data_IF_954052708193
#
_entry.id   IF_954052708193
#
_cell.length_a   1.000
_cell.length_b   1.000
_cell.length_c   1.000
_cell.angle_alpha   90.00
_cell.angle_beta   90.00
_cell.angle_gamma   90.00
#
_symmetry.space_group_name_H-M   'P 1'
#
loop_
_entity.id
_entity.type
_entity.pdbx_description
1 polymer ?
#
# COMPACT_ATOMS: atom_id res chain seq x y z
N UNK A 1 4.46 -6.83 -25.13
CA UNK A 1 4.18 -5.81 -24.01
C UNK A 1 6.14 -6.89 -22.88
N UNK A 2 7.13 -7.27 -23.46
CA UNK A 2 7.54 -7.65 -22.85
C UNK A 2 9.03 -6.85 -23.15
N UNK A 3 10.24 -6.93 -21.96
CA UNK A 3 11.39 -6.16 -21.80
C UNK A 3 11.23 -4.68 -21.59
N UNK A 4 10.10 -4.09 -22.18
CA UNK A 4 9.50 -2.33 -21.98
C UNK A 4 9.28 -2.11 -20.38
N UNK A 5 8.83 -2.93 -19.91
CA UNK A 5 8.12 -3.12 -18.83
C UNK A 5 9.38 -3.19 -17.44
N UNK A 6 9.90 -4.52 -17.82
CA UNK A 6 10.96 -4.69 -16.82
C UNK A 6 12.00 -3.23 -16.40
N UNK A 7 12.30 -2.84 -17.64
CA UNK A 7 13.18 -1.62 -17.60
C UNK A 7 12.72 -0.65 -17.03
N UNK A 8 11.58 -0.25 -17.05
CA UNK A 8 10.91 0.61 -16.53
C UNK A 8 10.14 -0.06 -14.77
N UNK A 9 10.59 -0.82 -13.74
CA UNK A 9 9.88 -1.20 -12.88
C UNK A 9 10.16 -0.17 -11.68
N UNK A 10 11.27 0.42 -11.65
CA UNK A 10 12.19 1.34 -10.79
C UNK A 10 11.01 2.69 -11.07
N UNK A 11 10.50 3.30 -11.99
CA UNK A 11 9.60 4.54 -12.58
C UNK A 11 8.86 3.85 -12.56
N UNK A 12 8.04 2.79 -12.53
CA UNK A 12 6.77 2.61 -12.48
C UNK A 12 6.36 2.46 -10.90
N UNK A 13 7.54 1.72 -10.20
CA UNK A 13 7.07 1.40 -8.31
C UNK A 13 7.07 2.98 -7.99
N UNK A 14 7.95 3.89 -8.77
CA UNK A 14 8.01 5.51 -7.11
C UNK A 14 6.74 5.98 -8.00
N UNK A 15 6.45 6.25 -9.51
CA UNK A 15 5.34 6.73 -9.96
C UNK A 15 4.17 6.55 -9.43
N UNK A 16 3.74 5.11 -9.18
CA UNK A 16 2.64 4.32 -8.18
C UNK A 16 2.80 5.07 -7.00
N UNK A 17 4.06 5.13 -6.28
CA UNK A 17 4.47 4.81 -4.91
C UNK A 17 4.05 6.78 -4.60
N UNK A 18 4.20 7.46 -5.08
CA UNK A 18 3.97 8.83 -5.62
C UNK A 18 2.52 8.85 -5.46
N UNK A 19 2.28 8.55 -6.51
CA UNK A 19 0.49 9.01 -6.39
C UNK A 19 -0.24 8.61 -5.27
N UNK A 20 -0.05 7.61 -4.74
CA UNK A 20 -1.05 7.09 -3.91
C UNK A 20 -0.87 7.63 -2.66
N UNK A 21 0.46 7.92 -2.67
CA UNK A 21 0.72 8.72 -1.03
C UNK A 21 0.85 10.09 -1.30
N UNK A 22 0.66 11.09 -2.59
CA UNK A 22 0.33 12.14 -2.68
C UNK A 22 -1.53 12.41 -2.72
N UNK A 23 -2.29 11.92 -3.32
CA UNK A 23 -3.37 11.43 -3.00
C UNK A 23 -3.83 11.38 -1.63
N UNK A 24 -3.00 10.35 -0.88
CA UNK A 24 -3.58 10.14 0.62
C UNK A 24 -3.26 11.93 1.31
N UNK A 25 -2.32 12.41 0.89
CA UNK A 25 -2.36 13.49 1.52
C UNK A 25 -3.20 14.86 1.39
N UNK A 26 -3.48 14.65 0.22
CA UNK A 26 -4.45 15.85 -0.37
C UNK A 26 -6.36 15.19 0.31
N UNK A 27 -6.33 13.82 0.16
CA UNK A 27 -7.28 13.59 0.59
C UNK A 27 -7.52 13.77 2.59
N UNK A 28 -6.35 13.97 3.18
CA UNK A 28 -6.36 13.74 4.51
C UNK A 28 -6.46 15.16 4.60
N UNK A 29 -5.72 16.42 4.08
CA UNK A 29 -6.23 17.54 4.01
C UNK A 29 -7.63 18.30 3.61
N UNK A 30 -8.13 17.46 2.87
CA UNK A 30 -9.91 17.75 2.68
C UNK A 30 -10.62 17.19 3.56
N UNK A 31 -9.72 16.49 4.29
CA UNK A 31 -10.98 16.07 5.45
C UNK A 31 -10.22 16.52 6.94
N UNK A 32 -9.28 17.15 6.77
CA UNK A 32 -9.16 18.32 8.17
C UNK A 32 -9.84 19.63 7.80
N UNK A 33 -9.96 19.86 6.39
CA UNK A 33 -10.51 21.12 5.77
C UNK A 33 -12.12 21.01 6.56
N UNK A 34 -12.80 19.75 6.06
CA UNK A 34 -14.08 20.07 6.38
C UNK A 34 -13.99 19.82 7.82
N UNK A 35 -13.42 19.20 8.49
CA UNK A 35 -13.59 19.64 9.58
C UNK A 35 -13.58 20.72 10.79
N UNK A 36 -12.50 21.69 10.26
CA UNK A 36 -12.19 23.02 10.06
C UNK A 36 -13.57 24.02 9.93
N UNK A 37 -14.08 24.15 8.80
CA UNK A 37 -15.18 24.03 8.57
C UNK A 37 -16.33 23.89 9.15
N UNK A 38 -16.27 22.58 9.83
CA UNK A 38 -17.22 22.15 10.82
C UNK A 38 -17.56 22.98 11.89
N UNK A 39 -16.57 23.46 12.12
CA UNK A 39 -15.76 23.68 13.65
C UNK A 39 -16.38 25.71 13.61
N UNK A 40 -15.38 26.23 12.41
CA UNK A 40 -15.95 27.92 12.12
C UNK A 40 -17.37 28.16 12.06
N UNK A 41 -18.30 27.12 10.92
CA UNK A 41 -19.27 27.54 11.04
C UNK A 41 -20.40 27.57 12.61
N UNK A 42 -20.99 28.44 12.36
CA UNK A 42 -21.60 29.48 13.38
C UNK A 42 -22.76 28.42 14.26
N UNK A 43 -22.54 27.54 15.49
CA UNK A 43 -23.29 27.84 16.42
C UNK A 43 -24.26 28.52 16.59
N UNK A 44 -25.79 29.10 15.87
CA UNK A 44 -26.44 29.91 15.97
C UNK A 44 -25.77 31.53 16.07
N UNK A 45 -24.79 31.81 16.60
CA UNK A 45 -24.63 33.11 17.05
C UNK A 45 -23.42 33.95 16.53
N UNK A 46 -22.67 33.42 15.86
CA UNK A 46 -21.92 34.29 14.69
C UNK A 46 -22.37 34.70 13.09
N UNK A 47 -22.05 35.86 12.90
CA UNK A 47 -23.06 36.41 12.26
C UNK A 47 -22.53 36.64 10.46
N UNK A 48 -20.72 35.79 10.62
CA UNK A 48 -19.76 35.79 9.36
C UNK A 48 -20.21 34.69 8.50
N UNK A 49 -20.90 34.96 7.08
CA UNK A 49 -20.63 33.31 5.87
C UNK A 49 -19.48 33.56 5.84
N UNK A 50 -18.56 32.15 5.97
CA UNK A 50 -17.24 31.70 5.12
C UNK A 50 -18.11 31.90 3.77
N UNK A 51 -16.79 32.76 2.67
CA UNK A 51 -17.09 32.36 1.47
C UNK A 51 -16.01 31.32 0.79
N UNK A 52 -16.38 30.70 0.10
CA UNK A 52 -15.46 29.54 -0.78
C UNK A 52 -14.19 30.38 -1.58
N UNK A 53 -13.23 30.37 -1.24
CA UNK A 53 -11.99 30.70 -2.20
C UNK A 53 -10.77 30.28 -1.62
N UNK A 54 -9.80 30.66 -2.90
CA UNK A 54 -8.13 30.16 -2.29
C UNK A 54 -7.85 31.11 -0.87
N UNK A 55 -8.32 31.76 -0.62
CA UNK A 55 -7.90 32.38 0.89
C UNK A 55 -8.07 32.21 1.73
N UNK A 56 -9.61 31.70 1.73
CA UNK A 56 -10.33 30.56 3.12
C UNK A 56 -9.45 29.30 3.04
N UNK A 57 -8.93 28.90 2.08
CA UNK A 57 -8.10 27.34 2.60
C UNK A 57 -6.76 27.76 2.21
N UNK A 58 -5.99 29.29 1.96
CA UNK A 58 -4.36 29.37 2.43
C UNK A 58 -4.17 30.12 4.17
N UNK A 59 -5.46 30.58 4.33
CA UNK A 59 -5.52 30.69 5.98
C UNK A 59 -5.70 29.42 7.01
N UNK A 60 -6.88 28.53 6.58
CA UNK A 60 -6.71 27.27 6.79
C UNK A 60 -5.17 26.61 7.14
N UNK A 61 -4.27 26.68 6.32
CA UNK A 61 -3.48 26.28 5.70
C UNK A 61 -2.30 26.70 6.35
N UNK A 62 -2.21 27.51 6.45
CA UNK A 62 -1.31 28.68 7.41
C UNK A 62 -1.52 28.11 8.56
N UNK A 63 -2.60 28.13 9.56
CA UNK A 63 -2.53 28.10 10.85
C UNK A 63 -2.33 26.49 10.72
N UNK A 64 -2.94 25.30 10.49
CA UNK A 64 -2.80 23.83 10.26
C UNK A 64 -1.12 23.59 10.08
N UNK A 65 -0.72 23.96 9.28
CA UNK A 65 1.07 23.72 8.96
C UNK A 65 1.68 24.48 9.47
N UNK A 66 2.26 25.07 10.14
CA UNK A 66 2.64 26.32 10.95
C UNK A 66 4.10 25.50 10.77
N UNK A 67 5.22 26.34 10.37
CA UNK A 67 6.81 25.81 10.32
C UNK A 67 7.13 24.83 9.03
N UNK A 68 5.98 24.80 8.26
CA UNK A 68 6.37 24.21 7.03
C UNK A 68 6.87 25.21 5.99
N UNK A 69 7.78 24.75 4.73
CA UNK A 69 8.22 25.78 4.14
C UNK A 69 6.81 26.26 3.13
N UNK A 70 7.21 27.66 2.68
CA UNK A 70 6.13 28.15 1.73
C UNK A 70 5.67 27.73 0.70
N UNK A 71 6.54 26.93 -0.08
CA UNK A 71 6.08 26.09 -0.86
C UNK A 71 5.24 25.22 -1.15
N UNK A 72 5.18 24.56 0.12
CA UNK A 72 4.41 23.23 0.53
C UNK A 72 2.92 23.79 0.97
N UNK A 73 2.70 25.04 1.53
CA UNK A 73 1.84 25.61 1.68
C UNK A 73 1.10 25.67 0.50
N UNK A 74 1.55 26.71 -0.58
CA UNK A 74 0.85 27.01 -2.07
C UNK A 74 0.60 26.01 -2.64
N UNK A 75 1.66 24.45 -2.82
CA UNK A 75 1.04 23.33 -3.32
C UNK A 75 -0.33 22.99 -2.88
N UNK A 76 0.00 22.80 -1.55
CA UNK A 76 -1.51 21.80 -1.18
C UNK A 76 -2.57 23.24 -1.38
N UNK A 77 -2.38 24.34 -0.97
CA UNK A 77 -3.79 25.54 -1.33
C UNK A 77 -4.63 25.31 -2.33
N UNK A 78 -3.01 24.94 -4.01
CA UNK A 78 -3.41 24.60 -5.16
C UNK A 78 -3.84 22.97 -4.76
N UNK A 79 -3.25 22.63 -4.91
CA UNK A 79 -4.38 20.90 -4.67
C UNK A 79 -5.80 20.96 -4.36
N UNK A 80 -6.09 21.59 -2.83
CA UNK A 80 -6.88 21.58 -2.20
C UNK A 80 -8.21 22.56 -2.88
N UNK A 81 -7.83 23.55 -3.28
CA UNK A 81 -8.76 24.46 -4.54
C UNK A 81 -9.44 23.86 -5.97
N UNK A 82 -8.19 23.19 -6.13
CA UNK A 82 -9.05 22.56 -7.23
C UNK A 82 -9.60 21.27 -7.27
N UNK A 83 -9.55 20.69 -5.78
CA UNK A 83 -10.95 19.48 -5.69
C UNK A 83 -11.50 19.97 -4.52
N UNK A 84 -11.62 21.45 -4.61
CA UNK A 84 -13.01 21.51 -3.89
C UNK A 84 -13.82 22.63 -5.24
N UNK A 85 -13.17 23.31 -5.60
CA UNK A 85 -13.92 24.23 -6.98
C UNK A 85 -14.24 23.52 -7.90
N UNK A 86 -14.26 22.10 -8.23
CA UNK A 86 -15.32 21.64 -8.79
C UNK A 86 -16.61 20.99 -8.35
N UNK A 87 -16.93 21.10 -7.24
CA UNK A 87 -17.86 20.66 -6.29
C UNK A 87 -18.48 21.98 -5.61
N UNK A 88 -17.86 23.40 -5.01
CA UNK A 88 -18.25 24.31 -4.76
C UNK A 88 -17.78 25.60 -5.54
N UNK A 89 -18.94 26.58 -5.91
CA UNK A 89 -18.52 27.75 -7.08
C UNK A 89 -17.45 28.44 -5.64
N UNK A 90 -16.23 29.14 -6.73
CA UNK A 90 -15.87 30.19 -5.80
C UNK A 90 -16.77 31.55 -5.88
N UNK A 91 -16.83 32.00 -4.29
CA UNK A 91 -17.56 33.25 -3.42
C UNK A 91 -18.91 32.61 -3.46
N UNK A 92 -19.38 31.86 -3.31
CA UNK A 92 -20.61 30.69 -2.63
C UNK A 92 -20.54 30.73 -0.68
N UNK A 93 -21.85 30.53 0.04
CA UNK A 93 -21.56 30.78 1.06
C UNK A 93 -21.16 29.55 1.41
N UNK A 94 -20.22 29.17 2.58
CA UNK A 94 -20.36 27.77 2.67
C UNK A 94 -21.61 27.76 3.83
N UNK A 95 -22.21 26.52 3.58
CA UNK A 95 -22.75 26.35 4.51
C UNK A 95 -23.08 24.61 4.99
N UNK A 96 -23.90 24.23 5.83
CA UNK A 96 -24.10 22.69 6.16
C UNK A 96 -24.17 21.55 4.61
N UNK A 97 -24.89 22.05 3.82
CA UNK A 97 -25.54 21.36 3.02
C UNK A 97 -24.02 21.59 1.71
N UNK A 98 -23.54 22.04 1.62
CA UNK A 98 -21.69 22.34 0.96
C UNK A 98 -21.22 21.33 1.95
N UNK A 99 -21.14 21.26 2.67
CA UNK A 99 -20.28 20.29 3.89
C UNK A 99 -20.36 18.96 3.66
N UNK A 100 -21.78 18.57 3.64
CA UNK A 100 -22.55 17.61 3.04
C UNK A 100 -21.88 16.75 1.88
N UNK A 101 -22.12 17.53 0.77
CA UNK A 101 -21.60 17.06 -0.53
C UNK A 101 -20.10 17.03 -0.45
N UNK A 102 -19.36 17.41 0.44
CA UNK A 102 -17.65 17.54 0.44
C UNK A 102 -17.54 16.07 1.19
N UNK A 103 -18.14 15.31 1.98
CA UNK A 103 -18.27 14.56 2.90
C UNK A 103 -18.96 13.31 1.81
N UNK A 104 -19.43 13.53 1.32
CA UNK A 104 -20.22 12.22 0.49
C UNK A 104 -18.97 11.84 -0.62
N UNK A 105 -18.69 12.95 -1.03
CA UNK A 105 -17.46 12.93 -2.39
C UNK A 105 -16.38 12.31 -1.89
N UNK A 106 -15.67 13.21 -0.68
CA UNK A 106 -14.56 12.18 -0.27
C UNK A 106 -14.38 10.77 0.42
N UNK A 107 -15.98 10.58 0.58
CA UNK A 107 -16.14 9.59 1.31
C UNK A 107 -16.21 8.18 -0.26
N UNK A 108 -16.93 8.90 -1.30
CA UNK A 108 -16.56 8.36 -2.44
C UNK A 108 -15.21 7.66 -2.64
N UNK A 109 -14.50 8.98 -3.05
CA UNK A 109 -12.82 9.66 -3.61
C UNK A 109 -11.92 8.03 -2.91
N UNK A 110 -12.66 8.00 -1.54
CA UNK A 110 -11.75 7.08 -0.42
C UNK A 110 -12.28 5.76 -0.79
N UNK A 111 -13.21 4.94 -1.06
CA UNK A 111 -14.04 3.65 -1.33
C UNK A 111 -12.89 3.28 -1.98
N UNK A 112 -12.46 1.67 -1.75
CA UNK A 112 -11.52 0.66 -2.23
C UNK A 112 -12.14 0.27 -2.97
N UNK A 113 -11.82 0.90 -4.26
CA UNK A 113 -12.01 0.01 -5.63
C UNK A 113 -11.21 -0.80 -6.18
N UNK A 114 -12.05 -2.16 -7.15
CA UNK A 114 -11.15 -3.01 -7.66
C UNK A 114 -9.78 -2.75 -8.14
N UNK A 115 -9.54 -1.73 -9.22
CA UNK A 115 -8.69 -0.97 -9.72
C UNK A 115 -7.39 -0.62 -8.51
N UNK A 116 -7.95 0.24 -7.62
CA UNK A 116 -7.12 0.62 -6.21
C UNK A 116 -6.40 -0.77 -5.47
N UNK A 117 -7.07 -1.95 -5.65
CA UNK A 117 -6.86 -2.77 -4.71
C UNK A 117 -5.74 -3.50 -5.68
N UNK A 118 -6.02 -3.99 -6.72
CA UNK A 118 -4.94 -4.31 -7.91
C UNK A 118 -3.55 -3.55 -7.97
N UNK A 119 -3.66 -2.37 -7.86
CA UNK A 119 -2.63 -1.14 -7.90
C UNK A 119 -1.72 -1.76 -6.40
N UNK A 120 -2.49 -1.65 -5.48
CA UNK A 120 -1.70 -1.97 -4.04
C UNK A 120 -0.91 -3.27 -3.82
N UNK A 121 -1.33 -4.32 -4.61
CA UNK A 121 -1.15 -5.86 -4.59
C UNK A 121 0.00 -5.41 -5.59
N UNK A 122 -0.01 -5.16 -6.79
CA UNK A 122 1.10 -5.20 -7.32
C UNK A 122 2.48 -4.32 -6.99
N UNK A 123 1.87 -3.06 -6.44
CA UNK A 123 3.17 -2.57 -5.94
C UNK A 123 3.95 -3.16 -4.14
N UNK A 124 3.04 -3.94 -3.67
CA UNK A 124 3.65 -4.45 -2.27
C UNK A 124 4.39 -5.75 -3.26
N UNK A 125 3.84 -6.87 -4.05
CA UNK A 125 4.68 -7.29 -4.68
C UNK A 125 5.89 -7.26 -5.46
N UNK A 126 5.97 -5.99 -5.73
CA UNK A 126 7.12 -5.60 -6.69
C UNK A 126 8.13 -5.57 -5.71
N UNK A 127 7.96 -4.85 -4.01
CA UNK A 127 8.83 -5.10 -3.09
C UNK A 127 9.15 -5.53 -2.05
N UNK A 128 7.94 -6.93 -2.59
CA UNK A 128 8.78 -7.80 -1.80
C UNK A 128 9.88 -8.82 -2.61
N UNK A 129 9.61 -8.53 -3.98
CA UNK A 129 10.55 -8.97 -5.16
C UNK A 129 12.09 -8.07 -4.61
N UNK A 130 11.85 -7.10 -4.67
CA UNK A 130 13.18 -6.44 -4.66
C UNK A 130 13.59 -6.41 -3.16
N UNK A 131 13.36 -6.42 -1.95
CA UNK A 131 13.73 -6.54 -0.99
C UNK A 131 13.94 -8.26 -0.26
N UNK A 132 13.10 -8.69 -1.08
CA UNK A 132 13.49 -10.50 -0.96
C UNK A 132 14.17 -11.13 -1.57
N UNK A 133 14.22 -11.71 -2.83
CA UNK A 133 14.86 -12.42 -3.93
C UNK A 133 16.44 -11.49 -4.61
N UNK A 134 15.97 -10.38 -4.78
CA UNK A 134 16.90 -9.59 -5.30
C UNK A 134 17.79 -8.93 -4.22
N UNK A 135 17.55 -8.75 -3.10
CA UNK A 135 18.06 -8.06 -2.32
C UNK A 135 19.68 -7.94 -2.05
N UNK A 136 19.98 -9.09 -2.01
CA UNK A 136 21.60 -9.51 -1.61
C UNK A 136 22.60 -9.07 -3.03
N UNK A 137 21.70 -9.12 -4.28
CA UNK A 137 22.41 -8.64 -5.58
C UNK A 137 21.87 -7.24 -6.10
N UNK A 138 21.44 -6.06 -5.20
CA UNK A 138 20.74 -4.76 -6.04
C UNK A 138 22.43 -4.62 -5.31
N UNK A 139 22.65 -3.04 -6.26
CA UNK A 139 23.49 -2.20 -5.39
C UNK A 139 23.04 -1.47 -4.41
N UNK A 140 24.12 -1.13 -3.83
CA UNK A 140 23.55 -0.10 -2.24
C UNK A 140 22.26 1.15 -2.78
N UNK A 141 22.38 2.02 -3.45
CA UNK A 141 21.87 2.92 -4.05
C UNK A 141 20.50 2.83 -4.03
N UNK A 142 20.74 1.24 -5.53
CA UNK A 142 18.83 0.94 -5.63
C UNK A 142 18.45 0.32 -3.92
N UNK A 143 19.41 -0.27 -3.30
CA UNK A 143 18.60 -0.56 -1.98
C UNK A 143 17.77 0.71 -1.35
N UNK A 144 18.86 1.60 -0.98
CA UNK A 144 18.58 2.47 0.12
C UNK A 144 17.65 3.60 -0.87
N UNK A 145 17.05 3.45 -2.36
CA UNK A 145 16.03 4.09 -2.89
C UNK A 145 15.04 3.43 -2.58
N UNK A 146 14.83 1.65 -3.07
CA UNK A 146 13.92 0.97 -2.64
C UNK A 146 13.36 1.14 -1.22
N UNK A 147 13.88 0.96 -0.38
CA UNK A 147 13.72 1.35 1.25
C UNK A 147 13.40 2.34 1.27
N UNK A 148 13.18 3.54 0.97
CA UNK A 148 12.75 4.72 0.89
C UNK A 148 11.40 4.78 0.38
N UNK A 149 11.08 4.56 -0.45
CA UNK A 149 10.11 3.50 -1.30
C UNK A 149 8.92 3.08 -0.56
N UNK A 150 9.68 2.08 -0.32
CA UNK A 150 8.27 1.37 0.87
C UNK A 150 8.36 1.32 2.32
N UNK A 151 9.27 2.60 2.59
CA UNK A 151 8.96 3.60 4.13
C UNK A 151 7.99 4.09 3.69
N UNK A 152 7.80 4.75 2.76
CA UNK A 152 6.73 5.75 2.59
C UNK A 152 5.52 5.01 2.20
N UNK A 153 5.54 4.50 1.89
CA UNK A 153 4.50 2.89 1.03
C UNK A 153 3.82 2.48 2.74
N UNK A 154 4.56 1.97 3.54
CA UNK A 154 4.48 1.63 4.92
C UNK A 154 4.24 2.56 5.71
N UNK A 155 4.16 3.74 5.20
CA UNK A 155 3.19 4.63 6.24
C UNK A 155 2.34 4.98 5.63
N UNK A 156 2.05 5.25 4.74
CA UNK A 156 0.52 5.52 4.09
C UNK A 156 -0.48 4.25 4.78
N UNK A 157 0.08 3.23 4.38
CA UNK A 157 -0.54 2.31 5.13
C UNK A 157 -1.02 1.86 6.59
N UNK A 158 -0.48 2.88 7.05
CA UNK A 158 -0.96 3.28 8.62
C UNK A 158 -1.59 4.70 8.84
N UNK A 159 -1.66 5.36 7.35
CA UNK A 159 -2.16 6.51 7.82
C UNK A 159 -0.97 7.41 8.57
N UNK A 160 0.01 7.36 8.81
CA UNK A 160 0.70 8.86 9.62
C UNK A 160 1.55 9.32 8.91
N UNK A 161 1.59 9.36 7.05
CA UNK A 161 2.10 10.38 6.36
C UNK A 161 1.55 11.97 6.48
N UNK A 162 2.41 12.69 6.14
CA UNK A 162 2.08 14.26 6.35
C UNK A 162 2.54 14.62 4.98
N UNK A 163 3.86 14.66 4.58
CA UNK A 163 5.18 15.23 3.51
C UNK A 163 6.09 13.85 3.04
N UNK A 164 6.37 14.60 1.68
CA UNK A 164 7.51 13.65 1.37
C UNK A 164 8.27 14.67 -0.06
N UNK A 165 9.51 14.44 0.23
CA UNK A 165 10.10 14.92 -0.17
C UNK A 165 10.90 14.20 -1.69
N UNK A 166 10.25 14.15 -2.64
CA UNK A 166 10.70 13.50 -3.71
C UNK A 166 11.85 13.60 -4.50
N UNK A 167 12.32 13.05 -4.71
CA UNK A 167 13.96 12.68 -5.37
C UNK A 167 13.73 11.59 -5.96
N UNK A 168 14.18 12.00 -7.48
CA UNK A 168 14.41 11.44 -8.63
C UNK A 168 15.61 10.62 -8.52
N UNK A 169 15.48 9.22 -8.88
CA UNK A 169 16.65 8.39 -9.11
C UNK A 169 16.80 7.64 -9.92
N UNK A 170 18.19 7.51 -11.10
CA UNK A 170 18.39 6.74 -11.91
C UNK A 170 19.09 5.55 -11.95
N UNK A 171 18.31 4.62 -12.25
CA UNK A 171 18.55 3.37 -12.13
C UNK A 171 19.77 3.01 -12.61
N UNK A 172 21.24 2.67 -12.47
CA UNK A 172 22.19 2.39 -12.47
C UNK A 172 21.87 0.99 -13.93
N UNK A 173 22.83 0.71 -14.78
CA UNK A 173 22.74 0.09 -15.89
C UNK A 173 22.74 -1.55 -15.73
N UNK A 174 23.90 -1.71 -14.68
CA UNK A 174 24.07 -2.91 -13.69
C UNK A 174 22.59 -3.70 -12.94
N UNK A 175 22.13 -2.62 -12.09
CA UNK A 175 21.09 -3.28 -11.97
C UNK A 175 19.60 -3.13 -12.50
N UNK A 176 19.78 -2.44 -13.76
CA UNK A 176 18.59 -2.50 -14.57
C UNK A 176 18.54 -4.07 -15.58
N UNK A 177 19.73 -4.00 -15.80
CA UNK A 177 19.97 -5.34 -16.40
C UNK A 177 19.85 -6.63 -15.17
N UNK A 178 20.21 -6.45 -14.19
CA UNK A 178 19.69 -8.15 -13.67
C UNK A 178 18.00 -7.91 -13.02
N UNK A 179 17.56 -6.18 -12.85
CA UNK A 179 16.08 -6.15 -12.34
C UNK A 179 15.51 -7.08 -14.32
N UNK A 180 15.83 -6.83 -15.03
CA UNK A 180 15.50 -7.46 -16.49
C UNK A 180 15.54 -8.36 -16.44
N UNK A 181 16.78 -9.72 -16.12
CA UNK A 181 17.25 -10.77 -16.10
C UNK A 181 15.75 -11.55 -15.33
N UNK A 182 15.63 -10.95 -14.09
CA UNK A 182 15.00 -11.59 -12.88
C UNK A 182 13.47 -11.28 -13.22
N UNK A 183 13.36 -10.63 -13.82
CA UNK A 183 11.88 -9.96 -14.60
C UNK A 183 10.61 -11.62 -14.63
N UNK A 184 11.78 -12.14 -15.91
CA UNK A 184 10.83 -13.21 -16.29
C UNK A 184 10.27 -14.64 -15.18
N UNK A 185 11.14 -14.49 -14.34
CA UNK A 185 11.37 -15.11 -12.89
C UNK A 185 10.18 -14.83 -12.14
N UNK A 186 10.33 -13.97 -11.74
CA UNK A 186 9.06 -13.11 -10.86
C UNK A 186 7.82 -13.00 -11.41
N UNK A 187 7.63 -12.75 -13.31
CA UNK A 187 6.19 -13.26 -13.44
C UNK A 187 5.65 -14.23 -13.80
N UNK A 188 6.73 -15.52 -14.45
CA UNK A 188 6.21 -16.99 -14.08
C UNK A 188 5.65 -17.23 -12.84
N UNK A 189 6.31 -16.90 -11.38
CA UNK A 189 6.26 -16.54 -10.47
C UNK A 189 4.43 -16.81 -9.35
N UNK A 190 4.43 -15.66 -10.31
CA UNK A 190 3.16 -14.82 -9.51
C UNK A 190 1.90 -15.24 -10.61
N UNK A 191 1.80 -16.03 -12.33
CA UNK A 191 1.07 -16.45 -12.87
C UNK A 191 0.61 -17.99 -12.40
N UNK A 192 1.79 -18.35 -12.03
CA UNK A 192 1.48 -19.94 -11.56
C UNK A 192 0.68 -19.74 -10.41
N UNK A 193 1.56 -18.96 -9.32
CA UNK A 193 0.88 -18.87 -7.85
C UNK A 193 -1.10 -18.84 -8.08
N UNK A 194 -1.18 -17.29 -9.66
CA UNK A 194 -2.32 -17.13 -9.85
C UNK A 194 -3.32 -18.67 -10.05
N UNK A 195 -2.53 -19.12 -11.14
CA UNK A 195 -3.04 -20.54 -11.63
C UNK A 195 -3.35 -21.30 -10.42
N UNK A 196 -2.51 -21.55 -9.49
CA UNK A 196 -2.84 -22.14 -8.38
C UNK A 196 -4.02 -22.23 -7.41
N UNK A 197 -4.35 -20.76 -7.31
CA UNK A 197 -5.14 -20.12 -6.63
C UNK A 197 -6.62 -20.39 -6.91
N UNK A 198 -6.75 -20.23 -8.23
CA UNK A 198 -7.71 -20.48 -9.84
C UNK A 198 -8.52 -21.86 -9.49
N UNK A 199 -7.38 -22.85 -9.61
CA UNK A 199 -7.70 -24.39 -9.75
C UNK A 199 -8.33 -24.81 -8.51
N UNK A 200 -7.28 -24.27 -7.30
CA UNK A 200 -8.30 -24.52 -5.69
C UNK A 200 -9.81 -24.02 -5.28
N UNK A 201 -9.82 -22.81 -5.98
CA UNK A 201 -10.89 -22.27 -5.96
C UNK A 201 -12.45 -22.86 -7.14
N UNK A 202 -12.02 -23.62 -7.95
CA UNK A 202 -12.70 -24.31 -9.21
C UNK A 202 -13.18 -25.99 -8.45
N UNK A 203 -12.15 -26.03 -7.44
CA UNK A 203 -12.19 -28.00 -7.25
C UNK A 203 -13.47 -27.68 -6.14
N UNK A 204 -14.31 -28.14 -6.46
CA UNK A 204 -15.86 -28.27 -5.42
C UNK A 204 -14.88 -29.42 -4.57
N UNK A 205 -14.25 -29.11 -3.27
CA UNK A 205 -13.96 -30.41 -2.23
C UNK A 205 -14.95 -30.98 -1.48
N UNK A 206 -15.60 -31.85 -2.02
CA UNK A 206 -16.15 -33.06 -1.40
C UNK A 206 -15.04 -34.01 -0.35
N UNK A 207 -13.94 -33.59 -0.14
CA UNK A 207 -13.15 -34.43 0.37
C UNK A 207 -13.04 -33.93 1.90
N UNK A 208 -13.86 -35.06 2.78
CA UNK A 208 -13.36 -34.85 4.26
C UNK A 208 -12.19 -35.64 3.70
N UNK A 209 -11.08 -35.21 4.62
CA UNK A 209 -11.21 -33.84 5.58
C UNK A 209 -10.48 -33.39 5.12
N UNK A 210 -10.69 -31.95 6.41
CA UNK A 210 -9.65 -30.47 5.96
C UNK A 210 -8.69 -30.61 5.52
N UNK A 211 -7.34 -31.06 5.91
CA UNK A 211 -5.82 -31.65 5.37
C UNK A 211 -5.80 -31.64 4.19
N UNK A 212 -6.90 -32.42 3.57
CA UNK A 212 -6.94 -32.51 2.06
C UNK A 212 -7.21 -31.03 1.17
N UNK A 213 -8.01 -29.95 2.06
CA UNK A 213 -8.46 -28.78 1.59
C UNK A 213 -6.98 -28.13 1.07
N UNK A 214 -6.11 -28.49 1.83
CA UNK A 214 -5.22 -27.28 2.47
C UNK A 214 -4.17 -28.23 2.43
N UNK A 215 -3.76 -29.22 1.44
CA UNK A 215 -2.71 -30.12 0.98
C UNK A 215 -1.61 -28.88 0.61
N UNK A 216 -1.84 -28.47 -0.59
CA UNK A 216 -0.90 -27.33 -1.47
C UNK A 216 -0.55 -26.41 -0.53
N UNK A 217 -0.93 -25.61 0.50
CA UNK A 217 -0.23 -25.00 1.52
C UNK A 217 0.44 -25.33 2.53
N UNK A 218 0.63 -26.65 2.91
CA UNK A 218 1.00 -27.99 3.83
C UNK A 218 2.74 -27.70 2.62
N UNK A 219 2.34 -28.59 1.45
CA UNK A 219 3.62 -28.60 0.78
C UNK A 219 4.44 -27.52 0.44
N UNK A 220 3.88 -25.95 0.10
CA UNK A 220 4.16 -24.67 0.23
C UNK A 220 5.38 -24.32 1.34
N UNK A 221 4.58 -24.82 2.63
CA UNK A 221 5.67 -24.72 4.26
C UNK A 221 6.54 -25.43 4.04
N UNK A 222 6.43 -27.02 4.09
CA UNK A 222 7.38 -27.74 3.98
C UNK A 222 8.44 -27.23 2.86
N UNK A 223 8.26 -26.97 1.44
CA UNK A 223 9.56 -26.39 1.15
C UNK A 223 9.84 -25.10 1.62
N UNK A 224 9.01 -24.18 2.14
CA UNK A 224 9.43 -23.22 2.61
C UNK A 224 10.88 -23.58 3.89
N UNK A 225 10.47 -24.34 4.75
CA UNK A 225 11.02 -25.25 6.03
C UNK A 225 12.30 -25.65 5.13
N UNK A 226 12.51 -26.12 4.27
CA UNK A 226 13.43 -27.21 3.62
C UNK A 226 14.24 -25.94 3.15
N UNK A 227 14.31 -24.61 2.49
CA UNK A 227 14.88 -23.55 2.02
C UNK A 227 15.20 -22.52 3.45
N UNK A 228 14.53 -22.59 4.21
CA UNK A 228 15.59 -21.82 5.46
C UNK A 228 16.58 -23.08 6.29
N UNK A 229 16.45 -24.27 6.05
CA UNK A 229 17.94 -25.01 6.68
C UNK A 229 18.55 -24.72 5.69
N UNK A 230 18.56 -24.11 4.41
CA UNK A 230 19.92 -24.10 3.45
C UNK A 230 20.17 -22.71 3.27
N UNK A 231 19.34 -21.70 3.93
CA UNK A 231 19.40 -20.72 3.78
C UNK A 231 19.13 -19.78 2.62
N UNK A 232 18.12 -20.40 1.77
CA UNK A 232 17.84 -19.60 0.70
C UNK A 232 16.32 -19.33 0.77
N UNK A 233 15.79 -18.69 1.55
CA UNK A 233 14.60 -18.29 1.84
C UNK A 233 14.36 -16.53 1.21
N UNK A 234 15.26 -16.43 0.09
CA UNK A 234 15.45 -15.01 -0.52
C UNK A 234 15.71 -15.48 -1.41
N UNK A 235 15.13 -16.95 -2.04
CA UNK A 235 14.65 -16.86 -3.18
C UNK A 235 13.87 -16.77 -4.14
N UNK A 236 13.80 -16.91 -5.44
CA UNK A 236 12.68 -16.71 -6.28
C UNK A 236 11.67 -17.68 -6.00
N UNK A 237 11.92 -19.54 -5.95
CA UNK A 237 11.56 -20.68 -6.21
C UNK A 237 10.48 -20.03 -4.46
N UNK A 238 11.21 -19.99 -3.34
CA UNK A 238 10.22 -19.60 -2.50
C UNK A 238 9.24 -18.00 -2.62
N UNK A 239 9.71 -17.16 -3.21
CA UNK A 239 8.42 -16.07 -3.79
C UNK A 239 7.52 -16.91 -3.95
N UNK A 240 6.88 -17.87 -4.58
CA UNK A 240 6.09 -17.94 -5.10
C UNK A 240 4.97 -18.96 -3.40
N UNK A 241 5.66 -19.81 -2.75
CA UNK A 241 5.11 -20.38 -1.86
C UNK A 241 4.70 -19.51 -0.83
N UNK A 242 5.81 -18.57 -0.59
CA UNK A 242 5.05 -17.32 0.42
C UNK A 242 3.81 -16.01 -0.35
N UNK A 243 3.57 -16.41 -1.53
CA UNK A 243 2.24 -16.08 -1.82
C UNK A 243 1.22 -16.53 -1.41
N UNK A 244 1.69 -17.79 -2.19
CA UNK A 244 0.42 -19.11 -1.45
C UNK A 244 -0.05 -19.22 -0.46
N UNK A 245 0.97 -19.02 0.68
CA UNK A 245 0.50 -19.31 2.45
C UNK A 245 0.20 -17.82 2.42
N UNK A 246 0.31 -16.48 2.01
CA UNK A 246 -0.05 -15.51 2.54
C UNK A 246 -2.02 -15.07 2.14
N UNK A 247 -1.83 -15.38 0.96
CA UNK A 247 -3.13 -15.69 0.17
C UNK A 247 -4.17 -15.94 1.00
N UNK A 248 -3.61 -17.95 1.51
CA UNK A 248 -4.70 -18.61 2.33
C UNK A 248 -5.14 -17.75 3.14
N UNK A 249 -3.81 -17.56 4.31
CA UNK A 249 -3.86 -17.16 5.73
C UNK A 249 -5.29 -15.77 5.53
N UNK A 250 -4.96 -14.85 4.48
CA UNK A 250 -6.01 -13.58 4.27
C UNK A 250 -7.50 -14.65 4.37
N UNK A 251 -7.74 -15.31 3.38
CA UNK A 251 -9.05 -15.65 2.96
C UNK A 251 -9.53 -16.84 4.46
N UNK A 252 -8.60 -17.20 5.19
CA UNK A 252 -8.72 -17.61 6.11
C UNK A 252 -9.18 -16.72 7.78
N UNK A 253 -8.71 -15.86 7.52
CA UNK A 253 -9.21 -14.75 8.67
C UNK A 253 -10.26 -13.68 8.49
N UNK A 254 -10.94 -13.94 7.15
CA UNK A 254 -12.06 -13.42 6.97
C UNK A 254 -12.91 -13.75 7.84
N UNK A 255 -14.14 -12.48 8.51
CA UNK A 255 -15.30 -12.75 9.41
C UNK A 255 -15.86 -13.87 9.13
N UNK A 256 -16.40 -13.56 7.75
CA UNK A 256 -17.47 -14.90 7.01
C UNK A 256 -17.00 -16.40 7.16
N UNK A 257 -15.63 -16.82 7.09
CA UNK A 257 -15.38 -18.29 7.32
C UNK A 257 -15.45 -18.80 8.45
N UNK A 258 -16.70 -19.60 8.84
CA UNK A 258 -16.77 -20.50 10.12
C UNK A 258 -15.40 -21.34 10.50
N UNK A 259 -14.86 -20.49 11.66
CA UNK A 259 -13.89 -21.18 12.59
C UNK A 259 -13.88 -22.06 13.22
N UNK A 260 -14.06 -23.79 12.64
CA UNK A 260 -13.85 -24.53 13.56
C UNK A 260 -12.46 -24.62 14.77
N UNK A 261 -12.53 -25.65 15.81
CA UNK A 261 -11.52 -26.08 16.56
C UNK A 261 -10.15 -26.33 15.58
N UNK A 262 -10.23 -27.25 14.72
CA UNK A 262 -9.28 -27.75 13.92
C UNK A 262 -9.22 -26.67 12.72
N UNK A 263 -9.66 -26.03 12.24
CA UNK A 263 -9.18 -24.87 11.73
C UNK A 263 -8.58 -23.62 12.24
N UNK A 264 -9.24 -23.15 13.16
CA UNK A 264 -7.88 -22.85 14.41
C UNK A 264 -6.72 -23.41 14.53
N UNK A 265 -6.62 -24.00 14.26
CA UNK A 265 -5.52 -25.16 14.91
C UNK A 265 -4.64 -24.81 13.81
N UNK A 266 -5.53 -25.14 12.64
CA UNK A 266 -4.08 -24.87 11.33
C UNK A 266 -3.89 -23.38 10.83
N UNK A 267 -4.91 -21.97 10.80
CA UNK A 267 -4.59 -20.75 11.15
C UNK A 267 -3.33 -20.23 12.14
N UNK A 268 -3.52 -20.93 13.48
CA UNK A 268 -2.41 -20.70 14.47
C UNK A 268 -1.36 -21.63 13.69
N UNK A 269 -1.02 -22.83 13.19
CA UNK A 269 0.49 -23.39 12.58
C UNK A 269 0.70 -22.34 11.18
N UNK A 270 -0.14 -21.88 10.49
CA UNK A 270 0.03 -21.52 9.10
C UNK A 270 0.34 -19.83 9.56
N UNK A 271 0.16 -19.46 10.74
CA UNK A 271 0.46 -17.81 11.10
C UNK A 271 1.58 -18.18 11.67
N UNK A 272 2.29 -19.06 12.54
CA UNK A 272 3.53 -19.25 13.02
C UNK A 272 4.58 -19.59 11.76
N UNK A 273 4.53 -20.55 10.96
CA UNK A 273 5.25 -20.44 9.40
C UNK A 273 5.54 -19.04 9.19
N UNK A 274 4.28 -18.35 8.73
CA UNK A 274 4.48 -17.42 7.82
C UNK A 274 4.86 -15.94 8.81
N UNK A 275 5.11 -16.34 9.81
CA UNK A 275 6.11 -15.27 10.69
C UNK A 275 7.15 -15.81 10.74
N UNK A 276 7.79 -17.08 10.36
CA UNK A 276 8.72 -17.72 10.67
C UNK A 276 9.73 -17.16 9.29
N UNK A 277 8.65 -17.16 8.29
CA UNK A 277 9.04 -17.26 6.88
C UNK A 277 9.21 -15.95 6.12
N UNK A 278 8.33 -14.95 6.89
CA UNK A 278 7.97 -13.21 6.11
C UNK A 278 8.86 -13.09 5.54
N UNK A 279 10.06 -12.97 6.27
CA UNK A 279 11.20 -12.75 6.30
C UNK A 279 12.00 -12.50 7.49
N UNK A 280 13.61 -12.95 7.51
CA UNK A 280 14.03 -12.20 8.84
C UNK A 280 14.54 -10.41 8.27
N UNK A 281 13.45 -9.84 9.14
CA UNK A 281 14.00 -8.69 9.00
C UNK A 281 15.05 -8.56 9.65
N UNK A 282 16.35 -8.43 9.11
CA UNK A 282 17.89 -8.38 9.71
C UNK A 282 17.91 -7.75 11.14
N UNK A 283 18.40 -8.55 12.11
CA UNK A 283 18.75 -7.81 13.75
C UNK A 283 19.30 -6.73 13.38
N UNK A 284 19.22 -5.63 12.90
CA UNK A 284 19.66 -3.95 12.70
C UNK A 284 18.64 -2.98 13.08
N UNK A 285 17.38 -3.38 13.58
CA UNK A 285 16.20 -2.67 14.33
C UNK A 285 16.56 -2.65 15.75
N UNK A 286 17.11 -2.27 16.64
CA UNK A 286 17.19 -2.36 17.72
C UNK A 286 16.30 -1.01 18.24
N UNK A 287 15.06 -0.96 18.36
CA UNK A 287 14.07 0.15 18.19
C UNK A 287 14.01 0.12 19.79
N UNK A 288 14.52 1.34 20.37
CA UNK A 288 14.59 1.90 21.12
C UNK A 288 13.57 2.49 21.46
N UNK A 289 12.43 1.82 22.21
CA UNK A 289 11.13 2.75 22.90
C UNK A 289 12.20 3.61 24.09
N UNK A 290 12.31 4.85 24.10
CA UNK A 290 11.78 5.84 25.22
C UNK A 290 10.60 6.12 25.73
#
# INVERSE_FOLDING_TARGET
MKKTSAQKIIDILYEKVKFMVERHITMRDVESFIAYLKFQLPSSTNTGYLKFNQSLIQDFINHTYIGFPEHVHEVRNKKMFEYFKNNIRTGDEINNKNIEVLERILKEDTSPTGESLKNHALVALIFKWLQGPLQKQLSKDLKTHVIFLATIFGQHETKMLFDVKWETYKTSGKDLDLIVKEYDNFEIAIKDAIKMIRNAQTKISNANPVHEQFYIVFECLYRLFKMSQINKLDDISTFKDKILVATTLICLQDEFVEKTPELKSLILLFLTYYYKFRDPRSSAAKIHWR
#
